data_IF_686972129190
#
_entry.id   IF_686972129190
#
_cell.length_a   1.000
_cell.length_b   1.000
_cell.length_c   1.000
_cell.angle_alpha   90.00
_cell.angle_beta   90.00
_cell.angle_gamma   90.00
#
_symmetry.space_group_name_H-M   'P 1'
#
loop_
_entity.id
_entity.type
_entity.pdbx_description
1 polymer ?
#
# COMPACT_ATOMS: atom_id res chain seq x y z
N UNK A 1 -27.15 12.00 23.91
CA UNK A 1 -26.04 11.59 23.35
C UNK A 1 -24.79 11.27 24.54
N UNK A 2 -23.97 10.14 24.42
CA UNK A 2 -22.87 10.00 25.68
C UNK A 2 -21.51 11.39 25.19
N UNK A 3 -21.39 11.58 26.34
CA UNK A 3 -20.44 13.17 26.33
C UNK A 3 -19.14 12.46 25.97
N UNK A 4 -18.62 13.56 25.21
CA UNK A 4 -17.14 12.75 24.29
C UNK A 4 -15.84 12.34 24.76
N UNK A 5 -15.29 11.77 24.70
CA UNK A 5 -14.55 11.08 25.65
C UNK A 5 -12.81 11.47 25.14
N UNK A 6 -12.36 12.80 25.36
CA UNK A 6 -10.95 13.22 24.29
C UNK A 6 -9.78 12.20 24.49
N UNK A 7 -9.52 11.41 25.19
CA UNK A 7 -8.60 10.26 25.21
C UNK A 7 -9.02 9.01 23.64
N UNK A 8 -10.26 9.15 23.78
CA UNK A 8 -11.00 7.57 22.61
C UNK A 8 -10.69 7.95 21.62
N UNK A 9 -11.44 10.32 21.25
CA UNK A 9 -11.25 10.59 20.03
C UNK A 9 -10.04 10.35 19.80
N UNK A 10 -8.64 11.26 20.57
CA UNK A 10 -7.90 11.27 20.14
C UNK A 10 -6.64 10.19 19.60
N UNK A 11 -7.30 9.31 20.09
CA UNK A 11 -6.78 7.82 19.53
C UNK A 11 -7.07 7.47 18.53
N UNK A 12 -8.48 7.59 18.28
CA UNK A 12 -9.20 7.22 16.87
C UNK A 12 -8.52 8.27 15.60
N UNK A 13 -8.11 9.19 16.38
CA UNK A 13 -8.13 10.53 14.86
C UNK A 13 -6.36 9.71 14.50
N UNK A 14 -5.83 9.24 15.45
CA UNK A 14 -4.32 9.33 15.41
C UNK A 14 -4.06 7.87 14.62
N UNK A 15 -4.97 6.99 14.90
CA UNK A 15 -5.00 5.57 14.29
C UNK A 15 -5.70 5.94 12.61
N UNK A 16 -6.60 6.73 12.18
CA UNK A 16 -6.90 7.23 11.27
C UNK A 16 -5.59 7.56 10.29
N UNK A 17 -5.06 8.82 10.47
CA UNK A 17 -3.83 8.96 10.20
C UNK A 17 -2.84 8.03 9.84
N UNK A 18 -2.18 7.31 10.64
CA UNK A 18 -1.34 5.65 10.76
C UNK A 18 -2.01 5.10 9.47
N UNK A 19 -2.77 5.19 8.98
CA UNK A 19 -3.77 4.05 7.55
C UNK A 19 -3.08 4.78 6.56
N UNK A 20 -3.31 6.67 6.43
CA UNK A 20 -2.87 6.98 5.75
C UNK A 20 -1.51 7.66 5.65
N UNK A 21 -1.10 7.16 6.63
CA UNK A 21 0.47 7.55 6.56
C UNK A 21 1.45 6.17 5.99
N UNK A 22 0.56 4.69 6.20
CA UNK A 22 1.50 3.63 5.34
C UNK A 22 0.61 2.98 4.72
N UNK A 23 -0.34 3.41 4.35
CA UNK A 23 -0.85 2.79 2.59
C UNK A 23 -1.15 3.52 1.96
N UNK A 24 -2.05 4.65 2.23
CA UNK A 24 -2.45 5.66 1.45
C UNK A 24 -1.03 6.00 0.48
N UNK A 25 -0.81 7.16 1.57
CA UNK A 25 0.86 7.74 0.93
C UNK A 25 1.48 6.93 0.19
N UNK A 26 2.16 5.49 0.48
CA UNK A 26 2.73 4.86 -0.02
C UNK A 26 2.80 4.23 -1.47
N UNK A 27 1.16 4.26 -1.32
CA UNK A 27 0.15 3.72 -3.24
C UNK A 27 0.42 4.96 -3.77
N UNK A 28 0.48 6.24 -3.52
CA UNK A 28 0.51 7.45 -3.96
C UNK A 28 2.06 7.65 -4.27
N UNK A 29 3.46 7.66 -3.81
CA UNK A 29 4.64 7.63 -4.42
C UNK A 29 4.91 6.54 -4.77
N UNK A 30 4.74 5.38 -4.81
CA UNK A 30 5.31 4.26 -5.22
C UNK A 30 4.43 3.52 -6.65
N UNK A 31 3.34 3.78 -6.61
CA UNK A 31 2.13 3.71 -7.78
C UNK A 31 2.49 4.56 -8.38
N UNK A 32 1.98 5.82 -8.14
CA UNK A 32 1.50 6.88 -8.67
C UNK A 32 -0.28 6.85 -8.72
N UNK A 33 -0.48 6.50 -7.85
CA UNK A 33 -1.92 6.25 -7.87
C UNK A 33 -2.77 7.64 -7.87
N UNK A 34 -2.46 8.61 -7.17
CA UNK A 34 -2.94 9.83 -7.76
C UNK A 34 -3.04 10.38 -9.33
N UNK A 35 -1.96 9.98 -10.03
CA UNK A 35 -1.82 10.07 -11.64
C UNK A 35 -2.95 9.48 -12.37
N UNK A 36 -3.20 8.38 -11.47
CA UNK A 36 -3.79 7.35 -12.58
C UNK A 36 -5.40 7.48 -13.25
N UNK A 37 -5.11 7.41 -13.97
CA UNK A 37 -6.34 7.62 -15.16
C UNK A 37 -7.45 6.48 -15.52
N UNK A 38 -6.98 5.22 -15.06
CA UNK A 38 -7.70 4.04 -14.92
C UNK A 38 -9.09 4.24 -14.37
N UNK A 39 -10.39 4.27 -15.03
CA UNK A 39 -11.78 4.86 -14.65
C UNK A 39 -12.47 4.22 -15.26
N UNK A 40 -12.23 3.10 -16.31
CA UNK A 40 -13.55 2.14 -16.84
C UNK A 40 -13.75 1.21 -16.15
N UNK A 41 -15.44 0.75 -16.18
CA UNK A 41 -16.06 -0.32 -15.29
C UNK A 41 -15.39 -0.18 -14.07
N UNK A 42 -15.12 -1.71 -13.62
CA UNK A 42 -14.73 -1.94 -12.01
C UNK A 42 -12.80 -1.60 -12.32
N UNK A 43 -12.10 -1.07 -12.98
CA UNK A 43 -11.00 -0.82 -13.10
C UNK A 43 -10.39 -0.25 -12.19
N UNK A 44 -10.72 0.65 -11.68
CA UNK A 44 -10.50 1.67 -10.85
C UNK A 44 -9.84 0.92 -9.50
N UNK A 45 -11.21 0.51 -8.72
CA UNK A 45 -11.40 -1.15 -7.33
C UNK A 45 -10.60 -2.36 -7.87
N UNK A 46 -10.36 -2.93 -8.78
CA UNK A 46 -9.41 -3.81 -9.27
C UNK A 46 -8.23 -3.32 -9.38
N UNK A 47 -7.78 -2.65 -9.54
CA UNK A 47 -6.29 -1.53 -9.63
C UNK A 47 -5.38 -1.07 -8.02
N UNK A 48 -6.42 -0.97 -7.29
CA UNK A 48 -6.48 -0.59 -6.13
C UNK A 48 -5.96 -2.10 -5.34
N UNK A 49 -6.76 -2.97 -5.37
CA UNK A 49 -6.50 -4.35 -5.29
C UNK A 49 -5.38 -4.56 -5.36
N UNK A 50 -5.06 -4.66 -6.64
CA UNK A 50 -3.66 -5.39 -7.34
C UNK A 50 -2.47 -4.83 -6.30
N UNK A 51 -2.78 -2.93 -6.32
CA UNK A 51 -1.16 -2.53 -5.72
C UNK A 51 -1.57 -2.87 -4.26
N UNK A 52 -2.37 -3.06 -3.34
CA UNK A 52 -2.49 -3.60 -1.95
C UNK A 52 -1.78 -4.85 -2.06
N UNK A 53 -1.94 -5.37 -2.78
CA UNK A 53 -1.80 -7.04 -2.98
C UNK A 53 0.31 -6.86 -2.94
N UNK A 54 0.44 -5.93 -4.14
CA UNK A 54 2.29 -6.04 -4.71
C UNK A 54 2.76 -5.27 -3.70
N UNK A 55 2.26 -4.35 -2.50
CA UNK A 55 2.80 -3.62 -1.61
C UNK A 55 3.07 -4.50 -0.46
N UNK A 56 2.14 -5.22 0.32
CA UNK A 56 2.36 -6.10 1.13
C UNK A 56 3.38 -7.35 0.92
N UNK A 57 3.42 -7.97 -0.73
CA UNK A 57 4.43 -8.59 -0.71
C UNK A 57 5.54 -8.22 -0.38
N UNK A 58 5.85 -6.92 -1.30
CA UNK A 58 7.30 -6.29 -1.06
C UNK A 58 7.21 -5.80 0.21
N UNK A 59 6.68 -5.62 1.61
CA UNK A 59 6.76 -5.44 2.88
C UNK A 59 7.44 -6.77 3.46
N UNK A 60 6.39 -7.86 3.03
CA UNK A 60 7.02 -9.52 3.90
C UNK A 60 8.16 -9.80 3.62
N UNK A 61 8.90 -9.60 2.17
CA UNK A 61 10.23 -9.86 1.75
C UNK A 61 11.28 -8.85 2.22
N UNK A 62 12.46 -9.96 3.34
CA UNK A 62 12.95 -10.23 4.32
C UNK A 62 14.37 -8.44 3.96
N UNK A 63 14.61 -8.67 2.64
CA UNK A 63 15.09 -7.75 1.83
C UNK A 63 15.03 -6.11 2.18
N UNK A 64 16.39 -5.46 2.96
CA UNK A 64 16.53 -4.25 3.51
C UNK A 64 16.38 -3.09 2.40
N UNK A 65 15.92 -3.14 1.19
CA UNK A 65 15.31 -2.32 0.34
C UNK A 65 14.09 -1.52 -0.02
N UNK A 66 14.12 -0.20 -0.59
CA UNK A 66 12.95 0.53 -0.61
C UNK A 66 11.79 -0.04 -1.20
N UNK A 67 10.70 0.13 -1.04
CA UNK A 67 9.35 -0.62 -1.77
C UNK A 67 9.51 -0.18 -3.25
N UNK A 68 9.72 1.16 -3.64
CA UNK A 68 9.96 0.98 -5.54
C UNK A 68 11.16 0.13 -5.56
N UNK A 69 12.54 0.29 -5.02
CA UNK A 69 13.32 -0.34 -5.24
C UNK A 69 13.01 -2.29 -5.69
N UNK A 70 12.12 -2.70 -4.60
CA UNK A 70 11.41 -4.53 -4.61
C UNK A 70 10.66 -4.34 -5.63
N UNK A 71 9.90 -3.18 -5.68
CA UNK A 71 8.60 -3.43 -6.58
C UNK A 71 9.59 -3.39 -7.95
N UNK A 72 10.54 -2.63 -8.69
CA UNK A 72 11.29 -2.53 -9.82
C UNK A 72 11.80 -4.27 -9.69
N UNK A 73 12.38 -4.57 -8.85
CA UNK A 73 13.23 -5.83 -8.65
C UNK A 73 12.21 -6.97 -9.67
N UNK A 74 11.15 -6.96 -8.96
CA UNK A 74 9.85 -8.08 -9.22
C UNK A 74 9.85 -8.00 -11.06
N UNK A 75 9.38 -6.02 -11.35
CA UNK A 75 9.19 -6.19 -12.64
C UNK A 75 10.29 -6.59 -13.52
N UNK A 76 11.77 -6.45 -13.19
CA UNK A 76 12.27 -7.00 -14.09
C UNK A 76 13.35 -8.32 -13.36
N UNK A 77 13.19 -8.75 -12.66
CA UNK A 77 13.67 -10.26 -12.40
C UNK A 77 12.63 -10.94 -11.63
N UNK A 78 12.73 -12.62 -13.01
CA UNK A 78 11.79 -13.91 -12.42
C UNK A 78 12.27 -13.84 -11.44
N UNK A 79 13.37 -14.46 -11.26
CA UNK A 79 13.78 -15.17 -9.88
C UNK A 79 13.23 -14.32 -8.64
N UNK A 80 13.45 -12.60 -8.54
CA UNK A 80 13.21 -12.11 -7.40
C UNK A 80 11.56 -11.85 -7.49
N UNK A 81 10.50 -11.88 -8.69
CA UNK A 81 9.46 -12.03 -8.85
C UNK A 81 8.84 -13.65 -7.90
N UNK A 82 9.48 -14.50 -8.72
CA UNK A 82 9.16 -15.84 -7.98
C UNK A 82 9.17 -16.21 -6.34
N UNK A 83 10.36 -15.33 -5.61
CA UNK A 83 10.63 -15.15 -4.44
C UNK A 83 9.59 -14.42 -3.69
N UNK A 84 9.24 -13.14 -3.93
CA UNK A 84 8.32 -12.32 -3.49
C UNK A 84 7.04 -12.81 -3.15
N UNK A 85 6.48 -13.83 -4.65
CA UNK A 85 5.17 -14.33 -4.54
C UNK A 85 5.10 -15.65 -3.92
N UNK A 86 6.29 -16.25 -3.61
CA UNK A 86 6.10 -17.70 -3.51
C UNK A 86 7.02 -18.34 -2.08
N UNK A 87 8.08 -17.55 -1.62
CA UNK A 87 8.83 -17.46 -0.45
C UNK A 87 10.08 -18.47 -1.20
#
# INVERSE_FOLDING_TARGET
SLPPDGKRIAGAIRSHWEVENKVHWVLDVTFSEDDSRIRAGDGAENVVVIRRFALNLARLHPQKDSMRSKLKQAGWSDKFRSEIIFG
#
